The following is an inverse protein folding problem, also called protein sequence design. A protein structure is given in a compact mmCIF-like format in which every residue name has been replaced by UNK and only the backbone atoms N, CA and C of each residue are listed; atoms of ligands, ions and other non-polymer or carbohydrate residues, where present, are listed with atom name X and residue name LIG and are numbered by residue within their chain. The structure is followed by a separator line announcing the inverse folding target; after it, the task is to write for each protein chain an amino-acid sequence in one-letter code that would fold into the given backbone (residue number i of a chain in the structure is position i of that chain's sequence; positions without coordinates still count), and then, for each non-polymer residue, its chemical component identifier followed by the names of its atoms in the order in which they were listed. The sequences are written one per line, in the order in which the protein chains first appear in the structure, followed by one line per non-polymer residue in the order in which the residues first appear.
data_IF_311607379194
#
_entry.id   IF_311607379194
#
_cell.length_a   1.000
_cell.length_b   1.000
_cell.length_c   1.000
_cell.angle_alpha   90.00
_cell.angle_beta   90.00
_cell.angle_gamma   90.00
#
_symmetry.space_group_name_H-M   'P 1'
#
loop_
_entity.id
_entity.type
_entity.pdbx_description
1 polymer ?
#
# COMPACT_ATOMS: atom_id res chain seq x y z
N UNK A 1 -28.86 -25.10 -3.64
CA UNK A 1 -27.45 -24.69 -3.41
C UNK A 1 -27.04 -25.45 -4.81
N UNK A 2 -27.16 -26.77 -5.38
CA UNK A 2 -26.79 -27.05 -6.73
C UNK A 2 -26.72 -26.23 -7.68
N UNK A 3 -28.49 -25.93 -8.22
CA UNK A 3 -28.81 -24.49 -9.22
C UNK A 3 -27.54 -23.44 -9.00
N UNK A 4 -27.37 -22.70 -7.67
CA UNK A 4 -25.91 -21.99 -8.22
C UNK A 4 -24.96 -22.22 -8.81
N UNK A 5 -23.95 -23.26 -8.53
CA UNK A 5 -23.05 -24.30 -8.30
C UNK A 5 -23.37 -24.38 -10.44
N UNK A 6 -24.06 -25.03 -10.93
CA UNK A 6 -24.34 -25.07 -12.08
C UNK A 6 -24.50 -23.85 -12.95
N UNK A 7 -24.94 -22.72 -12.79
CA UNK A 7 -24.63 -21.28 -12.77
C UNK A 7 -23.33 -21.08 -13.00
N UNK A 8 -22.24 -20.87 -12.32
CA UNK A 8 -21.21 -21.18 -12.16
C UNK A 8 -20.20 -21.40 -12.92
N UNK A 9 -20.16 -22.74 -13.29
CA UNK A 9 -19.70 -23.85 -14.15
C UNK A 9 -19.76 -22.98 -15.70
N UNK A 10 -21.20 -22.20 -16.22
CA UNK A 10 -21.26 -21.71 -17.41
C UNK A 10 -19.95 -19.94 -17.73
N UNK A 11 -19.69 -20.05 -16.48
CA UNK A 11 -19.03 -18.55 -16.98
C UNK A 11 -17.40 -18.83 -17.36
N UNK A 12 -17.31 -18.25 -18.81
CA UNK A 12 -16.23 -18.66 -19.34
C UNK A 12 -15.72 -16.89 -19.63
N UNK A 13 -14.21 -16.36 -19.27
CA UNK A 13 -14.06 -15.54 -20.06
C UNK A 13 -14.17 -15.37 -21.29
N UNK A 14 -14.68 -14.23 -21.98
CA UNK A 14 -14.67 -13.48 -23.50
C UNK A 14 -13.04 -13.62 -23.98
N UNK A 15 -12.59 -13.16 -25.19
CA UNK A 15 -11.88 -13.27 -25.77
C UNK A 15 -10.91 -12.04 -25.08
N UNK A 16 -12.09 -10.88 -25.04
CA UNK A 16 -11.16 -9.97 -23.99
C UNK A 16 -11.01 -9.65 -22.87
N UNK A 17 -11.75 -10.35 -22.59
CA UNK A 17 -11.43 -10.54 -20.54
C UNK A 17 -10.07 -11.55 -19.90
N UNK A 18 -9.90 -12.85 -21.87
CA UNK A 18 -8.89 -13.26 -21.67
C UNK A 18 -6.91 -12.64 -21.51
N UNK A 19 -7.50 -11.47 -22.16
CA UNK A 19 -6.33 -10.90 -22.86
C UNK A 19 -5.80 -10.06 -21.30
N UNK A 20 -7.03 -10.09 -20.88
CA UNK A 20 -6.53 -9.51 -18.97
C UNK A 20 -6.79 -7.76 -19.41
N UNK A 21 -7.30 -6.61 -18.81
CA UNK A 21 -6.95 -5.44 -18.53
C UNK A 21 -5.17 -4.98 -17.94
N UNK A 22 -4.14 -4.76 -19.28
CA UNK A 22 -2.95 -4.18 -18.32
C UNK A 22 -3.35 -2.98 -17.24
N UNK A 23 -3.50 -3.04 -16.43
CA UNK A 23 -3.11 -1.78 -15.41
C UNK A 23 -2.72 -0.95 -16.08
N UNK A 24 -2.91 0.88 -16.55
CA UNK A 24 -1.29 1.39 -16.97
C UNK A 24 -0.45 1.31 -15.65
N UNK A 25 0.91 1.30 -15.86
CA UNK A 25 2.09 1.65 -14.83
C UNK A 25 1.64 3.27 -14.96
N UNK A 26 1.34 3.48 -13.56
CA UNK A 26 1.04 5.14 -13.55
C UNK A 26 2.74 5.40 -13.65
N UNK A 27 3.64 6.33 -14.47
CA UNK A 27 4.43 6.61 -14.36
C UNK A 27 4.58 7.50 -12.76
N UNK A 28 4.92 7.06 -12.27
CA UNK A 28 4.87 7.60 -10.50
C UNK A 28 4.36 6.43 -9.61
N UNK A 29 3.79 5.58 -9.58
CA UNK A 29 3.94 4.57 -8.26
C UNK A 29 5.30 4.16 -8.32
N UNK A 30 6.27 5.06 -7.40
CA UNK A 30 7.18 4.76 -6.74
C UNK A 30 7.46 3.13 -6.06
N UNK A 31 8.18 2.79 -6.45
CA UNK A 31 8.58 1.00 -6.43
C UNK A 31 8.94 1.17 -3.99
N UNK A 32 8.98 2.33 -4.03
CA UNK A 32 8.87 2.71 -2.52
C UNK A 32 7.83 3.25 -1.11
N UNK A 33 6.81 2.77 -1.32
CA UNK A 33 5.75 2.99 -0.88
C UNK A 33 5.11 1.83 0.23
N UNK A 34 5.22 2.43 1.56
CA UNK A 34 4.38 1.54 2.38
C UNK A 34 3.02 1.95 3.21
N UNK A 35 2.71 0.95 3.40
CA UNK A 35 0.95 1.26 3.81
C UNK A 35 1.57 0.97 5.68
N UNK A 36 1.17 1.35 6.49
CA UNK A 36 0.52 1.42 7.68
C UNK A 36 -0.55 1.76 8.30
N UNK A 37 -1.04 0.39 9.02
CA UNK A 37 -2.61 0.78 9.80
C UNK A 37 -2.18 1.14 11.16
N UNK A 38 -2.86 2.10 11.88
CA UNK A 38 -2.38 2.42 13.58
C UNK A 38 -3.64 1.91 14.05
N UNK A 39 -3.69 0.77 14.58
CA UNK A 39 -4.94 0.27 15.48
C UNK A 39 -4.88 1.50 17.05
N UNK A 40 -5.25 2.44 16.78
CA UNK A 40 -5.39 3.33 18.10
C UNK A 40 -7.03 3.47 17.28
N UNK A 41 -7.88 3.95 19.23
CA UNK A 41 -8.84 4.17 19.08
C UNK A 41 -9.12 5.67 18.74
N UNK A 42 -8.16 6.78 18.62
CA UNK A 42 -8.00 7.81 17.78
C UNK A 42 -7.57 7.78 16.31
N UNK A 43 -7.87 9.45 15.70
CA UNK A 43 -7.41 9.69 14.73
C UNK A 43 -5.35 9.74 14.98
N UNK A 44 -4.50 9.22 14.03
CA UNK A 44 -3.32 9.47 14.23
C UNK A 44 -2.83 10.56 13.70
N UNK A 45 -2.19 11.93 14.57
CA UNK A 45 -1.34 12.98 13.87
C UNK A 45 -0.26 12.39 12.44
N UNK A 46 -0.56 13.12 11.30
CA UNK A 46 0.58 12.46 10.53
C UNK A 46 1.84 13.00 10.88
N UNK A 47 2.15 14.09 11.08
CA UNK A 47 3.08 14.99 11.27
C UNK A 47 4.02 14.40 12.46
N UNK A 48 2.64 13.89 13.71
CA UNK A 48 3.45 13.47 14.53
C UNK A 48 4.24 12.15 14.07
N UNK A 49 3.60 11.10 13.46
CA UNK A 49 4.10 10.24 13.35
C UNK A 49 5.41 10.29 12.53
N UNK A 50 5.07 11.54 11.22
CA UNK A 50 6.71 11.80 10.78
C UNK A 50 7.84 11.70 11.69
N UNK A 51 7.63 12.67 12.69
CA UNK A 51 8.59 13.01 13.80
C UNK A 51 8.98 11.79 14.48
N UNK A 52 8.25 10.57 14.78
CA UNK A 52 8.60 9.46 15.63
C UNK A 52 9.39 8.85 15.05
N UNK A 53 8.81 8.55 13.43
CA UNK A 53 9.40 7.73 12.62
C UNK A 53 10.56 7.62 11.92
N UNK A 54 10.69 8.48 11.99
CA UNK A 54 12.12 9.48 11.31
C UNK A 54 13.45 9.12 12.00
N UNK A 55 13.51 9.23 13.31
CA UNK A 55 14.50 8.71 14.04
C UNK A 55 14.67 7.29 13.79
N UNK A 56 13.78 6.51 14.33
CA UNK A 56 13.60 4.52 14.37
C UNK A 56 13.94 4.30 12.77
N UNK A 57 13.57 4.81 11.59
CA UNK A 57 13.67 4.13 10.42
C UNK A 57 15.14 4.59 9.76
N UNK A 58 15.60 5.94 10.78
CA UNK A 58 17.46 6.25 10.04
C UNK A 58 17.06 6.82 8.52
N UNK A 59 16.15 7.48 8.32
CA UNK A 59 16.17 7.91 6.46
C UNK A 59 16.71 8.93 6.75
N UNK A 60 18.06 8.97 5.50
CA UNK A 60 18.45 9.58 4.70
C UNK A 60 17.53 11.05 4.25
N UNK A 61 16.43 10.93 3.89
CA UNK A 61 15.77 11.98 3.55
C UNK A 61 14.76 12.06 3.82
N UNK A 62 13.89 13.10 3.94
CA UNK A 62 12.59 13.16 4.44
C UNK A 62 11.73 12.54 3.64
N UNK A 63 10.88 11.29 3.79
CA UNK A 63 9.76 10.41 3.32
C UNK A 63 8.35 11.52 3.48
N UNK A 64 7.22 11.21 2.70
CA UNK A 64 5.88 11.92 2.65
C UNK A 64 5.08 10.78 3.25
N UNK A 65 4.29 11.24 4.37
CA UNK A 65 2.67 11.13 4.98
C UNK A 65 1.61 11.13 4.00
N UNK A 66 0.97 9.95 3.59
CA UNK A 66 -0.32 10.30 2.90
C UNK A 66 -1.03 9.85 4.02
N UNK A 67 -2.70 10.30 4.46
CA UNK A 67 -3.61 10.15 5.24
C UNK A 67 -4.20 9.69 4.29
N UNK A 68 -4.72 8.32 4.58
CA UNK A 68 -6.14 7.07 3.83
C UNK A 68 -7.21 7.02 4.36
N UNK A 69 -7.64 7.67 5.31
CA UNK A 69 -8.27 7.07 6.28
C UNK A 69 -8.33 6.15 6.78
N UNK A 70 -9.51 6.14 8.29
CA UNK A 70 -8.89 4.85 9.30
C UNK A 70 -7.64 4.71 9.51
N UNK A 71 -7.43 5.63 10.16
CA UNK A 71 -5.86 5.03 10.42
C UNK A 71 -5.06 4.71 9.75
N UNK A 72 -5.10 4.69 8.21
CA UNK A 72 -4.24 3.82 7.43
C UNK A 72 -3.47 5.20 7.17
N UNK A 73 -2.09 5.35 7.22
CA UNK A 73 -1.00 6.04 6.11
C UNK A 73 -0.11 5.60 5.55
N UNK A 74 0.07 6.39 4.57
CA UNK A 74 1.02 5.77 3.24
C UNK A 74 2.32 6.67 3.38
N UNK A 75 3.22 5.91 3.73
CA UNK A 75 4.90 6.77 3.66
C UNK A 75 5.34 5.89 2.28
N UNK A 76 5.98 7.49 1.67
CA UNK A 76 6.59 7.44 0.64
C UNK A 76 7.95 7.45 0.68
N UNK A 77 8.94 7.19 0.30
CA UNK A 77 10.15 7.04 0.74
C UNK A 77 10.98 7.66 -1.07
N UNK A 78 12.10 8.52 -0.84
CA UNK A 78 12.41 8.69 -1.74
C UNK A 78 13.46 7.94 -2.84
N UNK A 79 13.94 6.80 -1.82
CA UNK A 79 14.76 5.32 -2.33
C UNK A 79 14.36 4.06 -1.69
N UNK A 80 14.69 3.47 -2.58
CA UNK A 80 14.57 1.92 -2.28
C UNK A 80 14.94 1.24 -0.85
N UNK A 81 15.97 2.06 -1.27
CA UNK A 81 17.20 1.41 0.25
C UNK A 81 16.49 1.61 1.66
N UNK A 82 15.74 3.24 1.62
CA UNK A 82 14.99 2.73 2.68
C UNK A 82 14.26 2.38 2.86
N UNK A 83 13.36 1.86 2.62
CA UNK A 83 12.02 1.28 2.86
C UNK A 83 12.82 -0.12 2.88
N UNK A 84 13.54 -0.44 2.27
CA UNK A 84 13.69 -1.93 2.83
C UNK A 84 14.54 -2.07 4.16
N UNK A 85 15.47 -1.46 4.23
CA UNK A 85 15.89 -1.17 5.53
C UNK A 85 14.48 -0.77 6.61
N UNK A 86 13.56 -0.35 6.33
CA UNK A 86 12.39 -0.41 7.12
C UNK A 86 11.87 -1.58 7.55
N UNK A 87 11.64 -2.42 6.86
CA UNK A 87 11.23 -3.51 6.33
C UNK A 87 12.20 -4.64 7.11
N UNK A 88 13.56 -4.35 7.17
CA UNK A 88 13.97 -5.45 7.79
C UNK A 88 14.38 -5.09 9.39
N UNK A 89 14.64 -4.04 9.72
CA UNK A 89 14.73 -3.73 11.03
C UNK A 89 13.48 -3.69 11.77
N UNK A 90 12.50 -2.92 11.67
CA UNK A 90 11.16 -2.68 12.14
C UNK A 90 10.07 -1.90 11.50
N UNK A 91 9.13 -2.60 11.26
CA UNK A 91 7.74 -1.49 10.63
C UNK A 91 7.09 -0.84 11.19
#
# INVERSE_FOLDING_TARGET
MEEVEGMWQKLSLSEEEEAGLEVPKLPGVSKSLLAGKFLTHRIVNREAVSRTFKPLWRTRKPFHVYDVGENNLIFKFPMDTDLERVLEYEP
#
